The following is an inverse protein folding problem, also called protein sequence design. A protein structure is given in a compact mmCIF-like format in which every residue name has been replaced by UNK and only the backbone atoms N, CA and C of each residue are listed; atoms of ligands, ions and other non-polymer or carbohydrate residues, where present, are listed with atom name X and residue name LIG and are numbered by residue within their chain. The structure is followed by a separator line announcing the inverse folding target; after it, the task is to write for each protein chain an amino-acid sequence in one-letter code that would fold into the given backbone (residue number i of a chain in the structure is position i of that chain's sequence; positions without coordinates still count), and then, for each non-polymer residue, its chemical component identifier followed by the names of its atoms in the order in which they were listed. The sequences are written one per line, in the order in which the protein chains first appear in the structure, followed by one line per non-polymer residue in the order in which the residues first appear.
data_IF_903156117527
#
_entry.id   IF_903156117527
#
_cell.length_a   1.000
_cell.length_b   1.000
_cell.length_c   1.000
_cell.angle_alpha   90.00
_cell.angle_beta   90.00
_cell.angle_gamma   90.00
#
_symmetry.space_group_name_H-M   'P 1'
#
loop_
_entity.id
_entity.type
_entity.pdbx_description
1 polymer ?
#
# COMPACT_ATOMS: atom_id res chain seq x y z
N UNK A 1 13.41 31.07 2.62
CA UNK A 1 13.83 29.70 2.44
C UNK A 1 14.67 28.59 3.36
N UNK A 2 15.07 29.06 4.43
CA UNK A 2 15.38 27.66 5.76
C UNK A 2 14.20 26.77 5.90
N UNK A 3 13.39 27.07 5.98
CA UNK A 3 12.01 26.61 6.57
C UNK A 3 11.46 25.41 5.45
N UNK A 4 11.70 25.86 4.21
CA UNK A 4 11.43 24.73 3.27
C UNK A 4 12.33 23.81 2.88
N UNK A 5 13.78 24.01 3.07
CA UNK A 5 14.59 22.76 3.24
C UNK A 5 14.62 22.01 4.34
N UNK A 6 14.48 22.13 5.69
CA UNK A 6 14.27 21.45 7.01
C UNK A 6 12.38 20.59 6.45
N UNK A 7 11.41 21.35 6.16
CA UNK A 7 10.67 20.12 5.28
C UNK A 7 10.40 19.01 4.77
N UNK A 8 11.38 19.39 3.75
CA UNK A 8 12.11 18.45 2.57
C UNK A 8 12.40 17.29 3.29
N UNK A 9 13.92 17.70 4.11
CA UNK A 9 14.66 16.58 4.67
C UNK A 9 13.62 15.93 5.14
N UNK A 10 12.40 16.39 6.26
CA UNK A 10 12.08 15.40 6.92
C UNK A 10 10.46 14.76 6.37
N UNK A 11 10.65 15.12 5.53
CA UNK A 11 9.55 14.58 4.21
C UNK A 11 10.07 13.22 3.57
N UNK A 12 11.33 13.27 3.46
CA UNK A 12 12.18 12.53 2.53
C UNK A 12 12.43 10.62 3.79
N UNK A 13 12.90 11.35 5.27
CA UNK A 13 12.87 10.57 6.22
C UNK A 13 11.63 10.10 6.67
N UNK A 14 10.67 10.39 6.74
CA UNK A 14 9.17 9.88 6.92
C UNK A 14 8.44 9.09 5.66
N UNK A 15 9.14 9.46 4.24
CA UNK A 15 8.91 8.89 3.21
C UNK A 15 9.62 7.28 3.35
N UNK A 16 10.61 7.67 3.54
CA UNK A 16 11.91 6.57 4.13
C UNK A 16 11.14 5.18 4.68
N UNK A 17 10.93 6.06 5.97
CA UNK A 17 10.39 4.61 6.87
C UNK A 17 8.70 4.06 6.59
N UNK A 18 8.07 4.70 5.70
CA UNK A 18 7.10 4.55 5.02
C UNK A 18 7.25 3.37 4.08
N UNK A 19 8.26 3.69 3.20
CA UNK A 19 8.55 2.61 1.89
C UNK A 19 9.28 1.39 2.59
N UNK A 20 10.04 1.71 3.74
CA UNK A 20 10.46 0.15 4.39
C UNK A 20 9.18 -0.77 5.22
N UNK A 21 8.56 -0.20 5.83
CA UNK A 21 7.12 -0.76 5.66
C UNK A 21 5.89 -1.25 5.01
N UNK A 22 5.92 -0.69 3.99
CA UNK A 22 5.67 -1.54 2.52
C UNK A 22 6.56 -2.00 2.09
N UNK A 23 7.98 -2.42 2.18
CA UNK A 23 8.63 -3.39 1.25
C UNK A 23 8.24 -5.00 2.07
N UNK A 24 8.49 -4.29 3.77
CA UNK A 24 8.20 -5.40 4.53
C UNK A 24 6.57 -6.47 4.01
N UNK A 25 5.41 -5.37 3.52
CA UNK A 25 4.31 -6.16 3.72
C UNK A 25 4.32 -6.38 2.15
N UNK A 26 5.37 -6.64 1.49
CA UNK A 26 5.66 -6.74 0.27
C UNK A 26 5.94 -7.80 -0.11
N UNK A 27 6.90 -8.90 0.90
CA UNK A 27 7.50 -9.35 1.01
C UNK A 27 6.70 -10.53 1.63
N UNK A 28 6.01 -9.85 2.87
CA UNK A 28 4.77 -10.80 3.56
C UNK A 28 4.25 -11.79 2.65
N UNK A 29 3.37 -10.37 1.38
CA UNK A 29 2.26 -11.00 0.77
C UNK A 29 2.58 -11.66 -0.62
N UNK A 30 3.86 -11.80 -0.87
CA UNK A 30 4.55 -12.23 -1.93
C UNK A 30 5.28 -13.77 -1.51
N UNK A 31 5.63 -13.88 0.32
CA UNK A 31 5.63 -15.58 0.55
C UNK A 31 4.90 -15.60 0.69
N UNK A 32 3.75 -15.18 0.94
CA UNK A 32 2.49 -16.37 1.02
C UNK A 32 1.83 -16.81 0.08
N UNK A 33 1.62 -15.94 -0.90
CA UNK A 33 0.99 -15.95 -2.54
C UNK A 33 1.88 -17.06 -3.15
N UNK A 34 3.25 -17.64 -3.07
CA UNK A 34 4.40 -18.33 -3.44
C UNK A 34 4.06 -19.69 -2.67
N UNK A 35 3.69 -19.41 -1.32
CA UNK A 35 3.62 -20.29 -0.67
C UNK A 35 1.90 -21.18 -0.93
N UNK A 36 1.59 -20.47 -1.65
CA UNK A 36 -0.36 -21.07 -1.90
C UNK A 36 -0.74 -21.69 -3.28
N UNK A 37 0.12 -21.03 -4.55
CA UNK A 37 0.01 -20.95 -5.96
C UNK A 37 0.38 -22.98 -5.97
N UNK A 38 -0.79 -23.75 -6.60
CA UNK A 38 -0.11 -24.70 -6.77
C UNK A 38 0.53 -24.58 -8.49
N UNK A 39 1.84 -24.93 -8.58
CA UNK A 39 2.13 -24.68 -10.57
C UNK A 39 1.20 -24.63 -11.61
N UNK A 40 -0.01 -25.57 -11.46
CA UNK A 40 -0.29 -26.26 -12.69
C UNK A 40 -1.55 -26.01 -12.32
N UNK A 41 -2.14 -24.71 -11.57
CA UNK A 41 -3.93 -24.67 -11.45
C UNK A 41 -4.04 -23.25 -12.01
N UNK A 42 -4.83 -23.67 -13.53
CA UNK A 42 -5.59 -23.06 -14.65
C UNK A 42 -6.40 -21.64 -13.86
N UNK A 43 -6.26 -20.42 -14.39
CA UNK A 43 -7.19 -19.46 -13.79
C UNK A 43 -7.91 -19.84 -14.39
N UNK A 44 -9.46 -19.51 -13.37
CA UNK A 44 -10.19 -19.89 -13.59
C UNK A 44 -10.81 -18.25 -14.15
N UNK A 45 -11.89 -18.10 -15.01
CA UNK A 45 -12.48 -16.80 -15.95
C UNK A 45 -12.51 -15.93 -15.05
N UNK A 46 -13.17 -15.95 -14.00
CA UNK A 46 -13.41 -15.34 -12.51
C UNK A 46 -11.92 -14.36 -11.85
N UNK A 47 -11.01 -15.50 -11.77
CA UNK A 47 -9.62 -15.44 -11.21
C UNK A 47 -8.85 -14.10 -12.28
N UNK A 48 -9.67 -14.53 -13.16
CA UNK A 48 -8.72 -13.69 -14.54
C UNK A 48 -9.26 -11.69 -14.35
N UNK A 49 -10.79 -12.02 -14.42
CA UNK A 49 -11.61 -10.56 -14.21
C UNK A 49 -11.29 -10.27 -12.90
N UNK A 50 -10.84 -10.83 -11.91
CA UNK A 50 -9.88 -10.38 -10.47
C UNK A 50 -9.02 -9.50 -10.61
N UNK A 51 -8.07 -10.46 -11.73
CA UNK A 51 -6.95 -9.90 -11.28
C UNK A 51 -6.93 -8.61 -12.52
N UNK A 52 -7.47 -8.27 -13.49
CA UNK A 52 -7.24 -7.79 -14.64
C UNK A 52 -7.95 -6.51 -14.27
N UNK A 53 -9.16 -6.22 -12.41
CA UNK A 53 -9.11 -5.34 -11.91
C UNK A 53 -8.76 -4.87 -10.88
N UNK A 54 -7.26 -5.58 -10.31
CA UNK A 54 -6.31 -5.22 -9.71
C UNK A 54 -5.06 -4.43 -10.08
N UNK A 55 -4.65 -4.70 -11.65
CA UNK A 55 -3.87 -4.40 -12.20
C UNK A 55 -4.42 -2.97 -12.77
N UNK A 56 -5.91 -3.33 -13.32
CA UNK A 56 -6.52 -1.80 -13.64
C UNK A 56 -6.01 -0.59 -13.12
N UNK A 57 -6.52 -0.86 -11.19
CA UNK A 57 -6.73 0.27 -10.10
C UNK A 57 -5.25 0.40 -9.99
N UNK A 58 -4.10 -0.77 -10.17
CA UNK A 58 -2.87 -0.27 -10.03
C UNK A 58 -2.35 0.53 -10.61
N UNK A 59 -2.53 0.75 -12.14
CA UNK A 59 -2.40 1.41 -13.08
C UNK A 59 -3.06 2.65 -13.19
N UNK A 60 -4.32 3.04 -12.82
CA UNK A 60 -5.00 3.94 -12.76
C UNK A 60 -4.17 4.83 -11.65
N UNK A 61 -3.82 4.21 -10.39
CA UNK A 61 -3.25 5.00 -8.96
C UNK A 61 -1.80 5.37 -9.73
N UNK A 62 -0.99 4.08 -10.47
CA UNK A 62 0.35 4.95 -11.07
C UNK A 62 0.47 6.16 -12.03
N UNK A 63 -1.00 6.28 -12.85
CA UNK A 63 -1.10 7.23 -14.20
C UNK A 63 -1.20 8.60 -12.74
N UNK A 64 -2.15 8.86 -11.69
CA UNK A 64 -2.23 9.58 -11.17
C UNK A 64 -1.32 10.11 -10.38
N UNK A 65 -0.28 9.49 -10.14
CA UNK A 65 1.03 9.68 -9.18
C UNK A 65 1.39 10.10 -10.21
N UNK A 66 1.80 9.71 -11.35
CA UNK A 66 2.67 10.07 -12.20
C UNK A 66 2.56 11.64 -12.94
N UNK A 67 1.21 11.77 -13.35
CA UNK A 67 0.44 13.08 -13.99
C UNK A 67 0.15 13.76 -12.73
N UNK A 68 -0.27 13.80 -11.72
CA UNK A 68 -0.49 14.97 -11.02
C UNK A 68 0.46 15.34 -9.67
N UNK A 69 0.94 14.11 -9.16
CA UNK A 69 1.65 14.03 -7.82
C UNK A 69 3.46 14.48 -8.44
N UNK A 70 4.07 13.53 -8.93
CA UNK A 70 5.45 13.86 -9.26
C UNK A 70 5.93 15.20 -9.74
N UNK A 71 4.76 15.72 -10.90
CA UNK A 71 5.02 17.09 -11.58
C UNK A 71 5.22 18.00 -10.19
N UNK A 72 4.02 18.30 -9.57
CA UNK A 72 3.80 18.72 -8.32
C UNK A 72 5.28 18.89 -7.55
N UNK A 73 5.97 17.64 -7.38
CA UNK A 73 7.06 17.26 -6.37
C UNK A 73 8.56 18.47 -7.01
N UNK A 74 9.20 18.67 -6.14
CA UNK A 74 10.56 19.60 -6.77
C UNK A 74 11.21 18.23 -7.21
N UNK A 75 11.82 19.02 -8.35
CA UNK A 75 12.54 18.39 -9.23
C UNK A 75 13.97 17.77 -8.63
N UNK A 76 14.31 16.58 -8.92
CA UNK A 76 15.82 15.76 -8.46
C UNK A 76 15.26 14.54 -7.66
N UNK A 77 15.58 14.39 -6.38
CA UNK A 77 15.87 13.39 -4.72
C UNK A 77 14.39 13.18 -5.07
N UNK A 78 13.70 14.48 -4.86
CA UNK A 78 12.08 14.08 -4.21
C UNK A 78 11.75 13.95 -5.18
N UNK A 79 11.27 14.06 -6.23
CA UNK A 79 10.45 13.47 -7.18
C UNK A 79 10.84 12.12 -7.52
N UNK A 80 12.17 11.68 -8.17
CA UNK A 80 12.21 10.64 -7.99
C UNK A 80 11.51 9.06 -7.02
N UNK A 81 11.79 9.77 -5.61
CA UNK A 81 11.62 9.24 -4.34
C UNK A 81 10.10 9.27 -4.38
N UNK A 82 9.22 10.01 -5.02
CA UNK A 82 7.81 10.00 -5.35
C UNK A 82 7.19 8.90 -6.14
N UNK A 83 8.14 8.97 -7.13
CA UNK A 83 7.97 7.79 -8.59
C UNK A 83 8.33 6.58 -7.85
N UNK A 84 9.16 6.08 -7.24
CA UNK A 84 9.56 4.78 -6.43
C UNK A 84 8.52 4.31 -5.94
N UNK A 85 7.94 5.94 -4.26
CA UNK A 85 7.24 5.12 -3.30
C UNK A 85 5.55 5.17 -3.83
N UNK A 86 5.31 5.53 -5.24
CA UNK A 86 3.80 5.36 -5.58
C UNK A 86 4.10 3.83 -6.38
N UNK A 87 5.64 3.05 -7.36
CA UNK A 87 5.52 2.25 -7.66
C UNK A 87 5.53 1.30 -6.98
N UNK A 88 5.94 1.20 -5.53
CA UNK A 88 6.25 0.21 -4.27
C UNK A 88 4.70 0.21 -3.68
N UNK A 89 4.26 1.49 -3.04
CA UNK A 89 2.58 0.93 -2.80
C UNK A 89 2.13 0.14 -3.53
N UNK A 90 2.19 0.65 -5.14
CA UNK A 90 0.80 -0.37 -6.31
C UNK A 90 1.37 -1.60 -5.96
N UNK A 91 2.72 -2.08 -6.02
CA UNK A 91 3.23 -3.26 -5.93
C UNK A 91 2.39 -4.07 -4.46
N UNK A 92 2.85 -3.59 -3.60
CA UNK A 92 1.60 -3.29 -2.07
C UNK A 92 0.16 -3.90 -2.05
N UNK A 93 -0.25 -3.01 -3.02
CA UNK A 93 -1.90 -3.33 -2.81
C UNK A 93 -1.85 -4.51 -4.03
N UNK A 94 -1.29 -4.68 -5.08
CA UNK A 94 -1.42 -5.66 -6.11
C UNK A 94 -1.33 -7.03 -5.61
N UNK A 95 -0.16 -7.21 -4.52
CA UNK A 95 0.16 -8.69 -3.41
C UNK A 95 -0.40 -8.52 -2.47
N UNK A 96 -1.21 -7.67 -2.00
CA UNK A 96 -2.41 -8.10 -0.96
C UNK A 96 -3.92 -8.24 -1.61
N UNK A 97 -3.85 -7.29 -2.44
CA UNK A 97 -5.33 -8.16 -2.96
C UNK A 97 -5.42 -9.65 -3.31
N UNK A 98 -4.10 -9.78 -4.18
CA UNK A 98 -3.99 -11.54 -4.71
C UNK A 98 -4.16 -12.41 -3.63
N UNK A 99 -3.51 -12.16 -2.05
CA UNK A 99 -4.28 -13.17 -0.81
C UNK A 99 -5.57 -13.04 -1.37
N UNK A 100 -6.29 -12.59 -2.02
CA UNK A 100 -8.03 -12.89 -1.97
C UNK A 100 -8.70 -13.20 -0.63
N UNK A 101 -8.33 -12.29 0.14
CA UNK A 101 -8.97 -11.64 1.59
C UNK A 101 -9.55 -9.90 1.61
N UNK A 102 -11.11 -10.14 1.43
CA UNK A 102 -11.53 -9.05 1.99
C UNK A 102 -10.52 -7.94 3.06
N UNK A 103 -10.52 -8.42 3.91
CA UNK A 103 -9.68 -7.54 5.09
C UNK A 103 -7.98 -7.21 4.39
N UNK A 104 -7.48 -8.07 3.81
CA UNK A 104 -6.45 -7.54 3.26
C UNK A 104 -6.07 -6.53 2.07
N UNK A 105 -7.28 -6.68 1.31
CA UNK A 105 -8.03 -5.64 -0.02
C UNK A 105 -8.23 -4.65 1.02
N UNK A 106 -8.95 -4.84 2.09
CA UNK A 106 -9.56 -3.12 2.21
C UNK A 106 -8.82 -2.57 3.24
N UNK A 107 -7.72 -3.72 3.62
CA UNK A 107 -6.74 -2.62 4.36
C UNK A 107 -5.41 -2.58 3.54
N UNK A 108 -5.44 -2.66 2.47
CA UNK A 108 -4.62 -2.05 1.26
C UNK A 108 -5.08 -1.12 0.58
N UNK A 109 -6.30 -0.93 0.58
CA UNK A 109 -6.90 0.53 -0.10
C UNK A 109 -7.07 1.11 0.87
N UNK A 110 -7.52 1.28 2.02
CA UNK A 110 -7.28 2.78 3.25
C UNK A 110 -5.57 3.32 3.20
N UNK A 111 -4.55 2.03 2.99
CA UNK A 111 -3.31 2.21 3.09
C UNK A 111 -2.98 3.31 1.86
N UNK A 112 -3.43 2.52 0.83
CA UNK A 112 -3.35 3.66 -0.26
C UNK A 112 -3.84 4.79 -0.62
N UNK A 113 -5.29 4.95 0.14
CA UNK A 113 -5.51 6.29 -0.09
C UNK A 113 -5.30 7.21 1.18
N UNK A 114 -4.53 6.83 2.26
CA UNK A 114 -3.93 7.83 3.08
C UNK A 114 -2.72 7.95 2.73
N UNK A 115 -1.82 7.80 1.96
CA UNK A 115 -0.83 7.45 1.25
C UNK A 115 -0.76 9.07 -0.04
N UNK A 116 -2.21 8.53 -0.48
CA UNK A 116 -2.52 9.11 -1.91
C UNK A 116 -2.88 10.63 -1.29
N UNK A 117 -3.72 10.66 0.23
CA UNK A 117 -4.06 12.43 0.07
C UNK A 117 -3.09 12.90 0.85
N UNK A 118 -1.67 12.22 1.54
CA UNK A 118 -0.99 12.70 2.01
C UNK A 118 0.07 13.58 1.24
N UNK A 119 0.14 12.60 -0.06
CA UNK A 119 0.89 13.08 -1.71
C UNK A 119 0.13 13.62 -2.00
N UNK A 120 -1.07 13.81 -2.31
CA UNK A 120 -1.82 14.78 -3.06
C UNK A 120 -1.53 16.22 -2.59
N UNK A 121 -1.81 16.49 -1.03
CA UNK A 121 -1.81 17.44 0.06
C UNK A 121 -0.40 18.22 0.09
N UNK A 122 0.49 17.14 0.00
CA UNK A 122 1.85 17.96 -0.04
C UNK A 122 2.55 18.51 -1.36
N UNK A 123 1.73 18.09 -3.05
CA UNK A 123 2.92 18.34 -3.98
C UNK A 123 1.43 18.84 -5.11
N UNK A 124 -0.02 18.49 -4.90
CA UNK A 124 -1.03 19.27 -5.51
C UNK A 124 -1.49 20.73 -5.13
N UNK A 125 -2.26 20.12 -4.14
CA UNK A 125 -3.23 21.09 -3.53
C UNK A 125 -3.94 20.78 -1.99
N UNK A 126 -4.42 21.65 -0.91
CA UNK A 126 -4.33 21.82 0.37
C UNK A 126 -5.58 20.65 0.61
N UNK A 127 -5.76 19.30 1.32
CA UNK A 127 -6.54 18.82 1.32
C UNK A 127 -7.67 19.08 2.83
N UNK A 128 -9.05 19.67 2.67
CA UNK A 128 -9.47 19.62 3.89
C UNK A 128 -9.64 18.23 4.83
N UNK A 129 -9.25 18.92 6.27
CA UNK A 129 -9.09 17.88 6.99
C UNK A 129 -8.17 16.52 6.70
N UNK A 130 -7.24 16.82 6.33
CA UNK A 130 -6.00 15.80 5.50
C UNK A 130 -5.92 14.91 6.40
N UNK A 131 -5.47 15.64 8.05
CA UNK A 131 -4.71 14.92 8.81
C UNK A 131 -5.86 13.64 9.82
N UNK A 132 -7.23 14.03 9.97
CA UNK A 132 -8.02 13.20 10.19
C UNK A 132 -8.50 12.40 9.02
N UNK A 133 -8.22 12.68 7.87
CA UNK A 133 -8.24 11.96 6.54
C UNK A 133 -7.14 10.74 6.24
N UNK A 134 -6.16 11.09 7.03
CA UNK A 134 -4.59 10.47 6.94
C UNK A 134 -4.66 9.58 7.90
N UNK A 135 -4.74 9.79 9.31
CA UNK A 135 -4.67 9.15 10.38
C UNK A 135 -5.58 8.12 10.52
N UNK A 136 -6.98 8.22 10.35
CA UNK A 136 -8.19 7.24 10.07
C UNK A 136 -7.86 6.53 9.71
N UNK A 137 -7.69 6.78 8.67
CA UNK A 137 -7.51 5.65 7.20
C UNK A 137 -6.19 4.58 7.43
N UNK A 138 -4.85 5.72 7.89
CA UNK A 138 -3.92 4.67 8.04
C UNK A 138 -3.71 3.68 8.88
N UNK A 139 -4.58 4.13 10.32
CA UNK A 139 -4.52 3.25 11.71
C UNK A 139 -5.74 2.09 11.50
N UNK A 140 -6.93 2.31 10.92
CA UNK A 140 -7.41 1.40 10.25
C UNK A 140 -7.22 0.16 9.70
N UNK A 141 -6.11 0.79 8.16
CA UNK A 141 -5.41 0.22 7.20
C UNK A 141 -4.57 -1.26 8.19
N UNK A 142 -4.06 0.09 9.08
CA UNK A 142 -2.70 -1.32 9.88
C UNK A 142 -3.58 -2.16 10.77
N UNK A 143 -4.62 -1.81 11.33
CA UNK A 143 -6.06 -2.77 12.13
C UNK A 143 -5.94 -3.81 11.68
N UNK A 144 -6.63 -3.73 10.22
CA UNK A 144 -7.02 -4.34 9.72
C UNK A 144 -6.09 -5.64 8.84
N UNK A 145 -5.16 -5.07 8.56
CA UNK A 145 -3.93 -5.98 7.86
C UNK A 145 -2.94 -6.82 9.47
N UNK A 146 -3.32 -6.06 10.15
CA UNK A 146 -2.46 -7.04 11.44
C UNK A 146 -3.65 -7.72 12.03
N UNK A 147 -4.45 -7.67 12.09
CA UNK A 147 -5.54 -8.87 12.63
C UNK A 147 -5.89 -9.99 11.95
N UNK A 148 -5.57 -9.52 10.11
CA UNK A 148 -5.73 -10.53 9.24
C UNK A 148 -4.51 -11.23 9.37
N UNK A 149 -3.04 -10.94 9.55
CA UNK A 149 -1.79 -11.59 9.48
C UNK A 149 -1.85 -12.30 10.65
N UNK A 150 -2.31 -11.74 11.79
CA UNK A 150 -2.18 -12.95 13.14
C UNK A 150 -3.18 -13.99 13.31
N UNK A 151 -4.31 -13.83 12.49
CA UNK A 151 -5.48 -14.82 12.86
C UNK A 151 -4.89 -16.07 11.79
N UNK A 152 -4.00 -16.09 11.03
CA UNK A 152 -3.25 -17.02 9.69
C UNK A 152 -2.56 -17.53 11.15
N UNK A 153 -1.49 -17.30 12.04
CA UNK A 153 -0.75 -18.05 12.96
C UNK A 153 -1.78 -19.01 14.13
N UNK A 154 -2.20 -18.66 14.02
CA UNK A 154 -3.36 -19.74 14.96
C UNK A 154 -3.27 -21.30 14.12
N UNK A 155 -2.76 -21.94 13.66
CA UNK A 155 -2.40 -22.97 13.33
C UNK A 155 -3.46 -23.98 13.18
N UNK A 156 -3.64 -25.45 12.89
CA UNK A 156 -4.49 -26.48 13.60
C UNK A 156 -4.31 -26.93 14.47
N UNK A 157 -2.37 -26.81 15.11
CA UNK A 157 -1.91 -27.69 16.35
C UNK A 157 -2.55 -26.73 17.56
N UNK A 158 -2.93 -25.34 17.35
CA UNK A 158 -3.12 -24.82 18.82
C UNK A 158 -4.93 -25.10 19.05
N UNK A 159 -5.78 -25.52 17.94
CA UNK A 159 -6.96 -26.37 18.29
C UNK A 159 -7.28 -27.65 19.07
N UNK A 160 -6.18 -28.27 19.53
CA UNK A 160 -5.51 -29.68 20.41
C UNK A 160 -5.67 -28.81 21.62
N UNK A 161 -5.41 -27.91 22.39
CA UNK A 161 -5.24 -27.30 23.70
C UNK A 161 -6.48 -26.40 23.88
N UNK A 162 -7.41 -26.84 23.38
CA UNK A 162 -9.25 -25.95 23.99
C UNK A 162 -9.68 -27.35 24.92
N UNK A 163 -9.09 -27.63 25.94
CA UNK A 163 -9.72 -28.10 27.00
C UNK A 163 -10.80 -27.32 27.65
#
# INVERSE_FOLDING_TARGET
PGDHMGSCNNFLGQMGFFAVGHVFYVIYFAGRYFRRVEPDRKLTGKAKGYLAMVVFCALALLCAAFSKIAPGAPAGIIRIGVCIYATLISIMMITAMLQRSSLFALGAILFVFSDFILAWNKFVEPVPYRHYLVLVSYFLAQWLLFIRATKFRVGPEMRLLRF
#
